data_IF_899409616473
#
_entry.id   IF_899409616473
#
_cell.length_a   1.000
_cell.length_b   1.000
_cell.length_c   1.000
_cell.angle_alpha   90.00
_cell.angle_beta   90.00
_cell.angle_gamma   90.00
#
_symmetry.space_group_name_H-M   'P 1'
#
loop_
_entity.id
_entity.type
_entity.pdbx_description
1 polymer ?
#
# COMPACT_ATOMS: atom_id res chain seq x y z
N UNK A 1 77.96 -8.59 -39.01
CA UNK A 1 77.49 -9.60 -39.79
C UNK A 1 77.25 -10.67 -38.42
N UNK A 2 76.35 -11.04 -37.84
CA UNK A 2 75.91 -12.12 -36.80
C UNK A 2 74.71 -11.89 -36.15
N UNK A 3 73.73 -13.18 -36.73
CA UNK A 3 72.38 -13.57 -36.62
C UNK A 3 71.82 -13.10 -35.44
N UNK A 4 70.30 -12.95 -36.24
CA UNK A 4 69.16 -12.91 -35.19
C UNK A 4 68.30 -14.08 -34.95
N UNK A 5 68.51 -14.14 -33.38
CA UNK A 5 67.97 -15.18 -32.73
C UNK A 5 66.09 -15.15 -32.70
N UNK A 6 65.14 -15.67 -33.60
CA UNK A 6 63.77 -16.10 -33.10
C UNK A 6 63.67 -16.56 -31.79
N UNK A 7 63.02 -15.58 -30.99
CA UNK A 7 62.01 -15.86 -29.71
C UNK A 7 60.67 -16.43 -30.19
N UNK A 8 61.05 -17.51 -30.32
CA UNK A 8 59.21 -18.38 -30.03
C UNK A 8 58.64 -17.68 -28.71
N UNK A 9 57.40 -17.06 -29.37
CA UNK A 9 56.42 -16.93 -28.28
C UNK A 9 55.70 -18.20 -27.64
N UNK A 10 56.10 -18.43 -26.56
CA UNK A 10 55.05 -19.86 -26.34
C UNK A 10 53.67 -19.22 -25.36
N UNK A 11 52.80 -19.02 -26.05
CA UNK A 11 51.74 -18.60 -25.28
C UNK A 11 51.46 -19.76 -24.34
N UNK A 12 50.69 -20.02 -23.13
CA UNK A 12 50.68 -20.96 -22.22
C UNK A 12 48.96 -20.45 -21.91
N UNK A 13 48.12 -20.64 -23.07
CA UNK A 13 46.55 -20.61 -22.44
C UNK A 13 46.54 -21.44 -21.16
N UNK A 14 46.75 -21.25 -19.76
CA UNK A 14 45.94 -21.39 -18.91
C UNK A 14 44.09 -22.13 -18.83
N UNK A 15 43.63 -22.42 -19.31
CA UNK A 15 42.20 -22.54 -18.96
C UNK A 15 41.84 -23.13 -17.79
N UNK A 16 41.78 -21.59 -16.45
CA UNK A 16 41.58 -22.35 -15.40
C UNK A 16 39.48 -22.12 -15.53
N UNK A 17 39.00 -23.74 -15.29
CA UNK A 17 37.84 -23.88 -15.11
C UNK A 17 37.40 -23.37 -13.63
N UNK A 18 37.22 -22.09 -13.62
CA UNK A 18 36.67 -21.46 -12.05
C UNK A 18 35.15 -21.94 -12.19
N UNK A 19 34.90 -23.22 -11.86
CA UNK A 19 33.64 -23.55 -11.57
C UNK A 19 33.00 -23.24 -10.48
N UNK A 20 32.36 -21.93 -10.54
CA UNK A 20 31.71 -21.24 -9.33
C UNK A 20 30.46 -22.02 -9.00
N UNK A 21 29.95 -22.23 -7.94
CA UNK A 21 28.96 -22.89 -7.47
C UNK A 21 28.25 -22.34 -7.82
N UNK A 22 27.34 -22.42 -8.91
CA UNK A 22 25.85 -21.87 -8.61
C UNK A 22 24.88 -21.67 -6.94
N UNK A 23 25.12 -20.78 -6.50
CA UNK A 23 24.31 -20.45 -5.64
C UNK A 23 22.83 -20.81 -6.27
N UNK A 24 22.09 -21.37 -6.12
CA UNK A 24 20.75 -21.66 -6.26
C UNK A 24 20.01 -20.87 -5.39
N UNK A 25 20.09 -19.83 -5.45
CA UNK A 25 18.82 -19.24 -4.71
C UNK A 25 17.83 -20.22 -4.64
N UNK A 26 17.15 -20.19 -3.33
CA UNK A 26 15.88 -21.08 -3.58
C UNK A 26 15.10 -19.95 -3.89
N UNK A 27 14.08 -20.80 -5.45
CA UNK A 27 13.38 -20.07 -5.70
C UNK A 27 12.35 -20.22 -4.53
N UNK A 28 11.81 -19.20 -4.21
CA UNK A 28 10.88 -18.84 -3.08
C UNK A 28 9.78 -18.82 -4.38
N UNK A 29 8.96 -20.08 -4.42
CA UNK A 29 7.94 -20.16 -5.03
C UNK A 29 6.67 -19.03 -4.42
N UNK A 30 7.02 -17.84 -5.12
CA UNK A 30 5.92 -17.04 -5.14
C UNK A 30 4.47 -17.64 -5.49
N UNK A 31 3.79 -18.18 -4.22
CA UNK A 31 2.49 -18.49 -4.70
C UNK A 31 1.93 -17.24 -4.30
N UNK A 32 1.58 -16.28 -4.98
CA UNK A 32 0.79 -15.15 -5.15
C UNK A 32 -0.73 -15.41 -4.31
N UNK A 33 -0.58 -15.30 -2.49
CA UNK A 33 -2.00 -15.43 -2.31
C UNK A 33 -3.14 -15.51 -3.53
N UNK A 34 -3.97 -15.96 -3.18
CA UNK A 34 -5.12 -16.14 -4.18
C UNK A 34 -6.12 -14.97 -3.27
N UNK A 35 -6.01 -13.72 -4.22
CA UNK A 35 -7.13 -12.82 -2.94
C UNK A 35 -8.61 -13.36 -2.59
N UNK A 36 -8.90 -12.73 -2.06
CA UNK A 36 -10.49 -12.78 -1.07
C UNK A 36 -11.06 -12.67 -2.01
N UNK A 37 -11.75 -14.03 -2.75
CA UNK A 37 -12.98 -14.18 -3.78
C UNK A 37 -14.56 -13.91 -2.95
N UNK A 38 -14.71 -12.55 -3.30
CA UNK A 38 -15.93 -12.10 -2.86
C UNK A 38 -17.45 -12.23 -3.78
N UNK A 39 -18.48 -13.13 -3.72
CA UNK A 39 -19.15 -12.85 -4.32
C UNK A 39 -20.88 -11.56 -4.23
N UNK A 40 -21.26 -11.14 -4.39
CA UNK A 40 -22.14 -10.58 -4.64
C UNK A 40 -23.62 -10.91 -3.78
N UNK A 41 -24.20 -10.54 -2.71
CA UNK A 41 -25.57 -10.83 -2.20
C UNK A 41 -26.18 -10.00 -2.75
N UNK A 42 -27.68 -10.36 -2.67
CA UNK A 42 -28.46 -9.38 -2.65
C UNK A 42 -29.17 -9.16 -1.81
N UNK A 43 -29.25 -10.23 -0.46
CA UNK A 43 -29.37 -9.92 0.74
C UNK A 43 -28.99 -8.61 0.88
N UNK A 44 -27.28 -8.73 0.80
CA UNK A 44 -26.89 -7.60 1.76
C UNK A 44 -26.77 -6.33 0.37
N UNK A 45 -27.24 -6.20 -0.78
CA UNK A 45 -27.36 -5.27 -1.42
C UNK A 45 -28.40 -4.62 -0.95
N UNK A 46 -29.90 -5.14 -0.59
CA UNK A 46 -31.02 -4.65 -0.32
C UNK A 46 -30.57 -3.98 1.15
N UNK A 47 -29.77 -4.47 2.18
CA UNK A 47 -29.09 -3.66 3.50
C UNK A 47 -28.59 -2.61 3.11
N UNK A 48 -27.36 -2.48 1.96
CA UNK A 48 -27.02 -1.34 1.83
C UNK A 48 -27.63 -0.05 0.85
N UNK A 49 -28.35 -0.47 -0.01
CA UNK A 49 -29.16 0.34 -0.18
C UNK A 49 -29.81 1.07 0.82
N UNK A 50 -30.73 0.56 1.23
CA UNK A 50 -31.40 0.64 2.41
C UNK A 50 -30.65 1.63 3.60
N UNK A 51 -29.26 1.19 3.59
CA UNK A 51 -28.53 2.33 4.64
C UNK A 51 -28.00 3.52 4.10
N UNK A 52 -28.22 3.35 3.06
CA UNK A 52 -27.70 4.49 1.76
C UNK A 52 -28.91 5.34 1.65
N UNK A 53 -30.19 4.87 1.26
CA UNK A 53 -31.41 5.68 0.93
C UNK A 53 -31.93 6.34 2.83
N UNK A 54 -31.31 5.97 3.97
CA UNK A 54 -32.03 6.44 4.98
C UNK A 54 -31.14 7.57 5.40
N UNK A 55 -29.90 7.10 5.19
CA UNK A 55 -28.63 8.36 5.08
C UNK A 55 -29.47 9.17 4.66
N UNK A 56 -29.00 9.43 3.34
CA UNK A 56 -29.47 10.54 2.16
C UNK A 56 -31.21 11.21 3.04
N UNK A 57 -32.33 10.60 3.46
CA UNK A 57 -33.10 10.87 4.19
C UNK A 57 -33.12 11.92 5.32
N UNK A 58 -32.37 11.19 6.58
CA UNK A 58 -31.45 11.56 7.47
C UNK A 58 -30.90 12.94 7.87
N UNK A 59 -30.04 13.06 6.74
CA UNK A 59 -29.34 14.49 6.48
C UNK A 59 -29.54 15.32 5.39
N UNK A 60 -30.85 14.86 4.31
CA UNK A 60 -31.11 15.81 3.85
C UNK A 60 -31.57 17.21 4.16
N UNK A 61 -31.53 17.80 5.61
CA UNK A 61 -31.81 18.98 5.92
C UNK A 61 -30.12 19.90 5.80
N UNK A 62 -29.25 18.99 5.41
CA UNK A 62 -27.66 19.66 5.39
C UNK A 62 -27.24 19.28 3.49
N UNK A 63 -28.49 18.85 2.60
CA UNK A 63 -28.39 19.18 1.49
C UNK A 63 -27.25 17.62 0.85
N UNK A 64 -27.05 16.88 1.63
CA UNK A 64 -26.35 15.51 1.40
C UNK A 64 -26.96 15.18 -0.04
N UNK A 65 -25.49 14.70 -0.98
CA UNK A 65 -26.16 14.17 -2.05
C UNK A 65 -25.63 12.50 -2.11
N UNK A 66 -26.15 11.78 -3.07
CA UNK A 66 -25.78 10.67 -3.49
C UNK A 66 -24.37 10.09 -3.88
N UNK A 67 -23.56 11.40 -4.77
CA UNK A 67 -22.24 11.85 -4.79
C UNK A 67 -21.50 11.71 -4.14
N UNK A 68 -21.74 12.00 -3.05
CA UNK A 68 -20.48 12.77 -1.77
C UNK A 68 -20.74 11.40 -0.85
N UNK A 69 -20.95 10.20 -0.73
CA UNK A 69 -20.47 9.20 -0.45
C UNK A 69 -20.79 7.83 -0.88
N UNK A 70 -19.90 6.57 -0.27
CA UNK A 70 -19.78 5.30 -1.00
C UNK A 70 -20.24 4.21 -0.03
N UNK A 71 -20.22 3.14 0.33
CA UNK A 71 -20.62 1.97 1.46
C UNK A 71 -20.22 0.81 0.39
N UNK A 72 -19.30 0.01 1.40
CA UNK A 72 -19.29 -1.44 0.96
C UNK A 72 -18.85 -2.26 2.22
N UNK A 73 -20.39 -3.50 2.14
CA UNK A 73 -20.31 -4.40 3.32
C UNK A 73 -19.51 -5.46 2.60
N UNK A 74 -18.41 -6.34 3.30
CA UNK A 74 -17.89 -7.80 3.49
C UNK A 74 -18.89 -8.76 4.41
N UNK A 75 -19.71 -9.33 4.35
CA UNK A 75 -19.67 -10.83 5.43
C UNK A 75 -18.48 -11.49 5.74
N UNK A 76 -18.20 -11.75 6.77
CA UNK A 76 -16.71 -12.47 7.25
C UNK A 76 -17.37 -13.75 7.98
N UNK A 77 -18.92 -14.15 8.30
CA UNK A 77 -18.82 -15.27 9.01
C UNK A 77 -18.86 -16.21 8.71
N UNK A 78 -18.43 -16.43 7.06
CA UNK A 78 -18.00 -17.47 6.34
C UNK A 78 -16.91 -16.67 5.71
N UNK A 79 -15.33 -17.10 6.13
CA UNK A 79 -14.10 -16.31 5.26
C UNK A 79 -13.77 -17.18 4.13
N UNK A 80 -14.77 -18.20 3.91
CA UNK A 80 -14.40 -18.97 2.50
C UNK A 80 -14.92 -18.85 1.53
N UNK A 81 -16.49 -18.20 2.42
CA UNK A 81 -17.39 -17.78 1.33
C UNK A 81 -18.03 -16.37 1.14
N UNK A 82 -17.16 -15.01 1.78
CA UNK A 82 -17.21 -14.08 1.90
C UNK A 82 -18.30 -13.85 0.71
N UNK A 83 -19.36 -12.93 1.10
CA UNK A 83 -20.54 -11.97 0.14
C UNK A 83 -20.32 -10.62 0.45
N UNK A 84 -20.82 -9.92 -0.53
CA UNK A 84 -20.64 -9.20 -0.31
C UNK A 84 -21.53 -7.97 -1.10
N UNK A 85 -22.12 -6.44 -0.77
CA UNK A 85 -22.73 -5.31 -1.55
C UNK A 85 -22.14 -3.83 -1.08
N UNK A 86 -22.34 -3.26 -2.68
CA UNK A 86 -22.02 -1.86 -2.40
C UNK A 86 -22.90 -0.82 -3.08
N UNK A 87 -23.13 0.33 -2.50
CA UNK A 87 -23.33 1.40 -2.86
C UNK A 87 -22.10 2.16 -3.35
N UNK A 88 -22.33 2.60 -4.72
CA UNK A 88 -21.41 3.00 -5.05
C UNK A 88 -19.58 2.93 -4.76
N UNK A 89 -19.22 1.31 -4.93
CA UNK A 89 -18.35 0.99 -3.92
C UNK A 89 -17.14 1.34 -4.89
N UNK A 90 -17.06 1.53 -6.37
CA UNK A 90 -15.79 1.72 -7.11
C UNK A 90 -15.40 2.74 -7.70
N UNK A 91 -16.58 4.18 -6.96
CA UNK A 91 -16.53 5.52 -7.01
C UNK A 91 -14.79 6.09 -5.92
N UNK A 92 -14.53 7.01 -6.55
CA UNK A 92 -12.90 7.39 -6.54
C UNK A 92 -13.33 8.35 -5.18
N UNK A 93 -12.76 8.62 -4.11
CA UNK A 93 -13.26 9.40 -3.17
C UNK A 93 -12.05 9.61 -2.66
N UNK A 94 -11.83 11.45 -1.68
CA UNK A 94 -10.36 11.35 -1.11
C UNK A 94 -10.30 10.67 0.06
N UNK A 95 -9.39 10.07 0.24
CA UNK A 95 -9.68 8.68 1.92
C UNK A 95 -9.01 9.35 3.21
N UNK A 96 -8.28 10.79 3.13
CA UNK A 96 -7.68 11.22 4.16
C UNK A 96 -6.65 9.67 4.91
N UNK A 97 -6.51 9.39 6.04
CA UNK A 97 -5.65 8.45 6.62
C UNK A 97 -5.93 7.13 5.97
N UNK A 98 -7.06 6.91 5.33
CA UNK A 98 -7.41 5.24 5.17
C UNK A 98 -6.28 4.76 4.37
N UNK A 99 -5.96 5.68 3.65
CA UNK A 99 -4.70 5.67 2.22
C UNK A 99 -3.40 4.40 3.75
N UNK A 100 -3.61 4.56 4.64
CA UNK A 100 -2.27 4.02 5.57
C UNK A 100 -2.61 3.15 5.88
N UNK A 101 -3.57 2.25 5.87
CA UNK A 101 -3.88 0.60 5.22
C UNK A 101 -2.88 0.49 4.41
N UNK A 102 -2.69 1.04 3.50
CA UNK A 102 -1.82 0.47 2.31
C UNK A 102 -0.37 0.51 2.11
N UNK A 103 -0.19 1.82 3.46
CA UNK A 103 1.12 1.51 3.49
C UNK A 103 1.49 0.51 4.42
N UNK A 104 0.58 0.03 5.55
CA UNK A 104 1.32 -0.86 6.33
C UNK A 104 1.54 -2.20 5.79
N UNK A 105 0.89 -2.48 4.12
CA UNK A 105 0.42 -3.27 3.78
C UNK A 105 1.82 -3.75 3.34
N UNK A 106 2.18 -2.37 2.09
CA UNK A 106 3.20 -2.49 1.49
C UNK A 106 4.52 -2.95 2.55
N UNK A 107 4.69 -2.07 3.56
CA UNK A 107 5.73 -2.36 4.37
C UNK A 107 5.94 -3.96 5.06
N UNK A 108 4.55 -4.38 5.52
CA UNK A 108 4.77 -6.21 5.71
C UNK A 108 4.94 -6.82 4.65
N UNK A 109 4.77 -6.28 3.14
CA UNK A 109 5.42 -7.13 2.01
C UNK A 109 6.62 -7.16 2.04
N UNK A 110 7.53 -5.67 2.32
CA UNK A 110 8.48 -5.18 1.99
C UNK A 110 9.41 -6.23 2.84
N UNK A 111 8.84 -5.84 4.04
CA UNK A 111 9.90 -6.71 5.13
C UNK A 111 9.54 -8.45 5.20
N UNK A 112 8.74 -9.35 4.87
CA UNK A 112 8.58 -10.43 4.18
C UNK A 112 9.77 -10.67 3.20
N UNK A 113 9.53 -9.96 2.34
CA UNK A 113 10.23 -9.90 0.83
C UNK A 113 12.16 -9.64 1.16
N UNK A 114 11.97 -9.30 1.96
CA UNK A 114 13.79 -8.89 2.76
C UNK A 114 13.87 -7.76 2.16
N UNK A 115 13.16 -6.90 1.68
CA UNK A 115 13.59 -5.09 0.96
C UNK A 115 13.58 -3.92 2.68
N UNK A 116 12.84 -4.52 3.40
CA UNK A 116 13.46 -3.85 4.50
C UNK A 116 13.95 -4.19 5.97
N UNK A 117 14.72 -3.49 6.45
CA UNK A 117 15.39 -4.41 8.20
C UNK A 117 14.26 -4.25 8.76
N UNK A 118 13.60 -4.78 9.86
CA UNK A 118 12.73 -4.72 10.95
C UNK A 118 13.42 -3.83 11.96
N UNK A 119 13.79 -2.54 11.65
CA UNK A 119 14.12 -1.36 12.45
C UNK A 119 12.94 -1.52 13.74
N UNK A 120 13.59 -1.18 15.02
CA UNK A 120 12.97 -0.63 16.26
C UNK A 120 12.36 0.67 15.72
N UNK A 121 13.00 1.33 14.71
CA UNK A 121 12.16 2.99 14.41
C UNK A 121 11.15 2.89 12.96
N UNK A 122 11.09 1.51 12.34
CA UNK A 122 10.33 0.99 11.72
C UNK A 122 8.88 0.57 12.36
N UNK A 123 9.28 -0.20 13.40
CA UNK A 123 8.24 -0.62 14.15
C UNK A 123 7.48 0.66 15.02
N UNK A 124 8.11 1.67 15.40
CA UNK A 124 7.60 2.33 16.02
C UNK A 124 6.82 3.48 14.82
N UNK A 125 7.25 3.85 13.99
CA UNK A 125 6.78 4.32 12.68
C UNK A 125 5.40 3.78 12.17
N UNK A 126 5.18 2.55 12.22
CA UNK A 126 4.09 1.56 12.15
C UNK A 126 3.54 1.77 12.78
N UNK A 127 3.76 1.57 14.57
CA UNK A 127 2.72 2.12 15.08
C UNK A 127 1.50 4.10 15.33
N UNK A 128 3.00 4.57 15.27
CA UNK A 128 2.31 5.55 15.21
C UNK A 128 1.57 6.16 13.92
N UNK A 129 2.07 5.67 12.50
CA UNK A 129 1.06 5.74 11.47
C UNK A 129 -0.43 5.11 11.63
N UNK A 130 -0.51 3.94 12.56
CA UNK A 130 -1.41 3.82 12.72
C UNK A 130 -2.79 3.81 13.48
N UNK A 131 -1.84 3.42 15.13
CA UNK A 131 -2.62 4.00 16.11
C UNK A 131 -3.23 5.35 16.04
N UNK A 132 -1.99 6.13 16.08
CA UNK A 132 -2.57 7.65 16.16
C UNK A 132 -2.54 8.42 15.08
N UNK A 133 -2.56 8.22 13.40
CA UNK A 133 -2.58 8.05 12.89
C UNK A 133 -2.02 9.57 12.15
N UNK A 134 -0.67 9.53 12.66
CA UNK A 134 0.92 10.23 12.71
C UNK A 134 0.82 10.84 11.16
N UNK A 135 1.13 11.93 10.87
CA UNK A 135 1.09 11.86 9.28
C UNK A 135 2.63 12.33 9.25
N UNK A 136 3.29 12.44 10.30
CA UNK A 136 5.04 12.25 10.27
C UNK A 136 5.76 11.36 9.99
N UNK A 137 4.80 9.97 11.00
CA UNK A 137 5.43 8.55 10.85
C UNK A 137 4.91 8.20 9.31
N UNK A 138 3.61 8.63 8.92
CA UNK A 138 3.04 8.21 7.68
C UNK A 138 4.39 8.40 6.62
N UNK A 139 4.40 10.02 6.61
CA UNK A 139 5.94 10.49 6.16
C UNK A 139 7.30 9.67 5.67
N UNK A 140 7.66 9.13 7.27
CA UNK A 140 8.64 8.12 7.20
C UNK A 140 8.33 7.17 6.62
N UNK A 141 7.08 6.26 6.72
CA UNK A 141 7.32 5.10 6.65
C UNK A 141 7.06 4.86 4.44
N UNK A 142 6.59 6.25 4.14
CA UNK A 142 6.15 6.36 2.64
C UNK A 142 7.67 6.55 1.80
N UNK A 143 8.35 6.97 2.93
CA UNK A 143 10.27 7.63 2.18
C UNK A 143 10.62 6.36 2.43
N UNK A 144 10.80 5.49 3.33
CA UNK A 144 11.20 3.89 3.49
C UNK A 144 10.74 2.88 2.58
N UNK A 145 9.52 2.42 2.11
CA UNK A 145 9.18 2.38 0.91
C UNK A 145 9.55 2.52 -0.01
N UNK A 146 9.63 3.93 -0.64
CA UNK A 146 9.87 4.29 -2.03
C UNK A 146 11.53 4.71 -2.45
N UNK A 147 12.72 5.04 -1.52
CA UNK A 147 13.49 5.51 -1.28
C UNK A 147 13.31 6.70 -2.24
N UNK A 148 12.22 7.18 -1.64
CA UNK A 148 12.20 8.80 -1.84
C UNK A 148 11.82 9.44 -0.98
N UNK A 149 12.73 10.84 -0.80
CA UNK A 149 12.12 12.01 0.41
C UNK A 149 11.69 13.31 -0.12
N UNK A 150 10.99 14.14 0.52
CA UNK A 150 10.40 15.24 0.70
C UNK A 150 11.46 16.59 0.46
N UNK A 151 11.37 17.18 0.05
CA UNK A 151 12.18 18.44 -0.24
C UNK A 151 11.93 19.64 -1.52
N UNK A 152 13.01 20.49 -1.42
CA UNK A 152 12.34 21.55 -2.68
C UNK A 152 12.21 20.96 -4.10
N UNK A 153 11.77 21.88 -5.06
CA UNK A 153 11.80 21.45 -6.60
C UNK A 153 12.64 20.73 -7.15
N UNK A 154 12.51 19.53 -7.49
CA UNK A 154 13.32 18.66 -8.75
C UNK A 154 13.68 19.67 -10.18
N UNK A 155 14.46 19.28 -10.83
CA UNK A 155 14.70 19.36 -12.47
C UNK A 155 13.47 18.37 -12.68
N UNK A 156 13.22 18.80 -13.81
CA UNK A 156 12.22 17.69 -14.92
C UNK A 156 12.75 15.83 -14.77
N UNK A 157 13.98 16.37 -14.94
CA UNK A 157 14.45 14.90 -15.34
C UNK A 157 14.64 14.03 -13.95
N UNK A 158 14.99 14.60 -12.61
CA UNK A 158 15.29 14.04 -11.65
C UNK A 158 13.78 13.60 -11.24
N UNK A 159 12.89 14.56 -11.19
CA UNK A 159 11.49 14.83 -11.14
C UNK A 159 10.62 13.42 -11.48
N UNK A 160 11.02 13.12 -12.75
CA UNK A 160 10.45 11.92 -13.25
C UNK A 160 10.84 10.55 -12.11
N UNK A 161 11.97 10.61 -11.89
CA UNK A 161 12.89 9.67 -11.78
C UNK A 161 12.74 9.25 -10.46
N UNK A 162 12.24 10.50 -9.67
CA UNK A 162 11.80 10.59 -8.26
C UNK A 162 10.37 9.97 -8.24
N UNK A 163 9.64 10.54 -9.25
CA UNK A 163 7.92 9.95 -9.17
C UNK A 163 8.12 8.71 -9.91
N UNK A 164 8.90 8.29 -10.59
CA UNK A 164 8.63 6.31 -10.56
C UNK A 164 9.10 5.96 -8.98
N UNK A 165 9.97 6.17 -9.07
CA UNK A 165 9.79 5.66 -7.16
C UNK A 165 9.37 5.97 -6.35
N UNK A 166 8.35 7.05 -6.15
CA UNK A 166 7.38 7.06 -5.20
C UNK A 166 6.01 6.38 -5.75
N UNK A 167 6.22 5.69 -6.72
CA UNK A 167 5.01 5.19 -7.66
C UNK A 167 4.98 3.71 -6.98
N UNK A 168 5.95 3.29 -6.06
CA UNK A 168 6.20 1.84 -5.83
C UNK A 168 4.99 1.07 -5.47
N UNK A 169 4.45 1.90 -5.00
CA UNK A 169 3.01 1.32 -3.72
C UNK A 169 2.32 0.84 -4.67
N UNK A 170 1.56 2.36 -5.63
CA UNK A 170 0.56 1.62 -6.67
C UNK A 170 1.18 0.34 -7.43
N UNK A 171 2.46 0.45 -7.85
CA UNK A 171 1.96 -1.01 -8.71
C UNK A 171 2.61 -2.25 -8.16
N UNK A 172 2.66 -2.26 -6.57
CA UNK A 172 2.27 -3.31 -5.90
C UNK A 172 1.04 -3.51 -5.90
N UNK A 173 0.28 -2.65 -5.62
CA UNK A 173 -1.61 -3.24 -4.72
C UNK A 173 -1.40 -3.10 -6.89
N UNK A 174 -1.60 -3.03 -7.89
CA UNK A 174 -2.07 -3.22 -9.33
C UNK A 174 -1.51 -4.38 -9.31
N UNK A 175 -0.55 -5.08 -9.30
CA UNK A 175 -0.24 -6.47 -9.20
C UNK A 175 -0.58 -7.46 -8.50
N UNK A 176 -1.50 -6.91 -7.64
CA UNK A 176 -2.90 -7.41 -6.62
C UNK A 176 -4.05 -7.74 -7.26
N UNK A 177 -4.10 -7.23 -8.32
CA UNK A 177 -5.41 -7.04 -9.29
C UNK A 177 -6.36 -5.48 -8.45
N UNK A 178 -6.06 -5.03 -7.79
CA UNK A 178 -6.43 -3.74 -7.26
C UNK A 178 -6.17 -2.71 -8.54
N UNK A 179 -7.66 -1.82 -8.88
CA UNK A 179 -7.52 -0.63 -9.88
C UNK A 179 -8.41 0.26 -9.10
N UNK A 180 -8.25 1.70 -9.98
CA UNK A 180 -9.20 2.54 -10.31
C UNK A 180 -8.52 3.28 -8.03
N UNK A 181 -7.22 3.14 -7.82
CA UNK A 181 -7.00 3.52 -6.77
C UNK A 181 -5.59 4.86 -7.07
N UNK A 182 -5.01 5.58 -5.99
CA UNK A 182 -3.88 5.91 -6.11
C UNK A 182 -3.68 6.05 -4.49
N UNK A 183 -2.13 5.52 -4.69
CA UNK A 183 -0.94 5.50 -3.12
C UNK A 183 -0.43 5.84 -3.20
N UNK A 184 0.45 7.26 -3.89
CA UNK A 184 1.47 7.79 -3.97
C UNK A 184 2.07 9.16 -3.16
N UNK A 185 0.70 9.40 -2.35
CA UNK A 185 1.17 10.28 -1.76
C UNK A 185 1.51 10.41 -0.51
N UNK A 186 2.56 11.65 0.45
CA UNK A 186 2.03 11.41 1.75
C UNK A 186 0.75 12.41 2.44
N UNK A 187 0.42 11.72 3.46
CA UNK A 187 -0.39 12.69 4.42
C UNK A 187 0.37 14.16 4.84
N UNK A 188 -0.63 14.82 4.71
CA UNK A 188 -0.23 16.31 5.53
C UNK A 188 -0.85 16.78 6.69
N UNK A 189 -0.66 17.89 7.61
CA UNK A 189 -1.85 18.33 8.50
C UNK A 189 -2.24 19.55 7.77
N UNK A 190 -1.04 20.22 6.89
CA UNK A 190 -1.65 21.11 6.39
C UNK A 190 -1.51 21.17 4.70
N UNK A 191 -0.34 21.35 4.30
CA UNK A 191 -0.16 20.82 2.45
C UNK A 191 0.64 20.48 2.33
N UNK A 192 1.01 19.85 1.11
CA UNK A 192 2.23 19.38 0.63
C UNK A 192 3.46 20.76 0.09
N UNK A 193 4.51 20.71 -0.02
CA UNK A 193 5.47 21.34 -0.32
C UNK A 193 6.48 21.28 -1.13
N UNK A 194 7.37 22.24 -1.97
CA UNK A 194 8.28 21.46 -3.24
C UNK A 194 7.76 20.74 -3.92
N UNK A 195 9.11 19.24 -4.24
CA UNK A 195 7.90 18.36 -5.00
C UNK A 195 7.26 17.35 -5.00
N UNK A 196 6.76 17.47 -3.39
CA UNK A 196 5.59 16.79 -3.36
C UNK A 196 4.07 17.52 -4.09
N UNK A 197 3.88 18.53 -3.34
CA UNK A 197 3.07 20.14 -4.18
C UNK A 197 3.61 19.74 -5.88
N UNK A 198 4.49 19.46 -6.73
CA UNK A 198 4.47 19.35 -7.49
C UNK A 198 4.50 18.08 -8.30
N UNK A 199 4.53 16.86 -7.78
CA UNK A 199 4.05 15.41 -7.71
C UNK A 199 2.57 15.32 -7.86
N UNK A 200 1.75 15.98 -6.58
CA UNK A 200 0.31 16.28 -6.54
C UNK A 200 -0.50 16.98 -7.47
N UNK A 201 0.53 17.72 -8.17
CA UNK A 201 -0.52 18.45 -9.40
C UNK A 201 -0.99 20.04 -8.57
N UNK A 202 -1.19 20.60 -9.14
CA UNK A 202 -2.07 22.42 -8.91
C UNK A 202 -3.66 21.85 -8.46
N UNK A 203 -3.78 20.73 -8.82
CA UNK A 203 -5.55 20.97 -8.24
C UNK A 203 -5.81 18.91 -7.66
N UNK A 204 -4.60 19.00 -7.46
CA UNK A 204 -4.66 17.70 -6.71
C UNK A 204 -5.12 16.35 -7.39
N UNK A 205 -4.64 16.49 -9.07
CA UNK A 205 -4.97 15.53 -9.82
C UNK A 205 -3.91 14.09 -9.23
N UNK A 206 -3.11 14.00 -8.45
CA UNK A 206 -2.52 13.36 -8.10
C UNK A 206 -2.57 12.69 -6.79
N UNK A 207 -3.41 13.52 -5.63
CA UNK A 207 -4.19 12.94 -4.92
C UNK A 207 -3.84 11.62 -4.60
N UNK A 208 -3.66 11.11 -3.31
CA UNK A 208 -4.07 10.13 -2.80
C UNK A 208 -5.66 9.70 -2.91
N UNK A 209 -6.15 8.58 -3.34
CA UNK A 209 -7.76 8.53 -4.23
C UNK A 209 -8.35 6.81 -3.24
N UNK A 210 -9.39 6.32 -3.06
CA UNK A 210 -9.31 5.18 -2.72
C UNK A 210 -10.90 4.77 -2.92
N UNK A 211 -11.11 3.68 -3.34
CA UNK A 211 -12.55 3.57 -3.39
C UNK A 211 -12.93 2.31 -1.98
N UNK A 212 -14.05 2.37 -1.82
CA UNK A 212 -14.70 1.65 -0.30
C UNK A 212 -14.28 0.10 -0.82
N UNK A 213 -14.72 -0.20 -1.70
CA UNK A 213 -14.44 -1.67 -2.16
C UNK A 213 -12.74 -2.25 -2.23
N UNK A 214 -12.72 -1.60 -2.75
CA UNK A 214 -10.51 -1.59 -2.17
C UNK A 214 -9.91 -1.59 -1.37
N UNK A 215 -10.83 -0.96 0.22
CA UNK A 215 -10.38 -0.59 1.50
C UNK A 215 -11.08 -1.50 2.24
N UNK A 216 -12.75 -2.22 1.79
CA UNK A 216 -12.40 -3.15 2.44
C UNK A 216 -12.26 -4.55 2.15
N UNK A 217 -12.08 -4.91 0.80
CA UNK A 217 -11.49 -5.79 0.21
C UNK A 217 -9.92 -6.09 1.11
N UNK A 218 -8.95 -4.87 1.39
CA UNK A 218 -7.57 -5.16 1.98
C UNK A 218 -8.08 -5.07 3.51
N UNK A 219 -9.12 -4.88 3.88
CA UNK A 219 -9.19 -5.19 5.59
C UNK A 219 -10.09 -6.72 5.63
N UNK A 220 -10.83 -6.95 4.75
CA UNK A 220 -10.71 -8.43 4.89
C UNK A 220 -9.97 -9.11 4.53
N UNK A 221 -9.07 -9.24 3.72
CA UNK A 221 -7.55 -9.92 3.32
C UNK A 221 -6.78 -9.70 4.69
N UNK A 222 -6.21 -8.61 5.42
CA UNK A 222 -5.67 -8.44 6.76
C UNK A 222 -6.45 -9.30 7.60
N UNK A 223 -7.84 -9.02 7.79
CA UNK A 223 -8.60 -10.08 9.34
C UNK A 223 -8.65 -11.13 8.79
N UNK A 224 -8.89 -11.78 7.45
CA UNK A 224 -8.62 -13.59 7.45
C UNK A 224 -7.43 -14.03 7.15
N UNK A 225 -6.28 -12.50 7.58
CA UNK A 225 -4.89 -13.69 7.09
C UNK A 225 -4.30 -14.18 5.68
N UNK A 226 -5.16 -13.30 4.57
CA UNK A 226 -4.92 -13.43 3.56
C UNK A 226 -3.32 -12.20 2.82
N UNK A 227 -3.69 -11.58 3.45
CA UNK A 227 -2.61 -10.56 3.37
C UNK A 227 -0.87 -10.84 3.61
N UNK A 228 0.06 -11.06 2.68
CA UNK A 228 1.14 -11.04 2.62
C UNK A 228 1.45 -12.91 2.96
N UNK A 229 1.38 -12.67 4.41
CA UNK A 229 1.32 -14.20 5.16
C UNK A 229 0.55 -14.29 6.80
N UNK A 230 -0.65 -14.90 7.09
CA UNK A 230 -0.84 -14.97 7.91
C UNK A 230 -0.21 -14.28 9.40
N UNK A 231 1.34 -14.44 9.51
CA UNK A 231 1.89 -14.03 10.81
C UNK A 231 1.80 -12.15 10.04
N UNK A 232 2.16 -11.87 8.73
CA UNK A 232 2.45 -10.71 8.92
C UNK A 232 0.65 -9.92 8.79
N UNK A 233 -0.06 -10.56 8.32
CA UNK A 233 -1.43 -10.16 8.67
C UNK A 233 -1.90 -10.00 10.47
N UNK A 234 -1.43 -11.25 11.30
CA UNK A 234 -1.94 -10.97 12.63
C UNK A 234 -1.14 -9.74 13.25
N UNK A 235 0.29 -9.25 12.64
CA UNK A 235 1.18 -8.14 12.95
C UNK A 235 0.24 -7.05 12.55
N UNK A 236 -0.45 -7.08 11.55
CA UNK A 236 -1.31 -6.09 11.21
C UNK A 236 -2.56 -5.53 12.11
N UNK A 237 -3.32 -6.48 12.39
CA UNK A 237 -4.14 -6.47 12.82
C UNK A 237 -4.09 -6.44 14.72
N UNK A 238 -2.60 -6.25 14.88
CA UNK A 238 -2.01 -6.11 16.47
C UNK A 238 -2.48 -4.78 16.62
N UNK A 239 -1.96 -3.48 15.22
CA UNK A 239 -1.96 -2.19 15.41
C UNK A 239 -3.71 -1.99 14.97
N UNK A 240 -4.55 -2.67 14.36
CA UNK A 240 -5.35 -2.36 13.95
C UNK A 240 -6.81 -2.24 15.30
N UNK A 241 -6.48 -3.11 16.23
CA UNK A 241 -7.10 -3.49 17.39
C UNK A 241 -7.36 -1.87 17.69
N UNK A 242 -8.84 -1.97 18.30
CA UNK A 242 -9.04 -1.22 19.03
C UNK A 242 -10.28 -2.02 20.43
N UNK A 243 -10.05 -1.02 21.05
CA UNK A 243 -10.62 -0.55 22.64
C UNK A 243 -11.89 0.05 22.45
N UNK A 244 -13.25 -0.75 22.14
CA UNK A 244 -14.51 0.06 22.10
C UNK A 244 -15.35 0.17 22.97
N UNK A 245 -14.86 -0.36 24.34
CA UNK A 245 -15.75 -0.53 25.52
C UNK A 245 -14.87 0.48 26.64
N UNK A 246 -13.76 1.27 26.42
CA UNK A 246 -13.44 2.22 27.09
C UNK A 246 -13.75 3.61 27.16
N UNK A 247 -13.48 4.67 27.71
CA UNK A 247 -13.34 6.06 27.93
C UNK A 247 -12.55 6.09 27.32
N UNK A 248 -12.05 7.02 26.03
CA UNK A 248 -11.22 7.58 25.45
C UNK A 248 -10.56 8.71 25.86
N UNK A 249 -9.14 8.50 25.96
CA UNK A 249 -8.73 10.20 26.56
C UNK A 249 -8.12 10.71 25.31
N UNK A 250 -8.89 10.86 24.20
CA UNK A 250 -8.22 11.48 22.79
C UNK A 250 -9.91 12.47 22.66
N UNK A 251 -9.62 13.62 23.42
CA UNK A 251 -10.40 14.86 23.47
C UNK A 251 -11.34 14.76 21.96
N UNK A 252 -10.70 14.51 20.76
CA UNK A 252 -11.52 14.76 19.27
C UNK A 252 -12.00 13.27 18.87
N UNK A 253 -12.29 12.18 20.04
CA UNK A 253 -13.00 10.88 19.50
C UNK A 253 -14.85 10.97 19.37
N UNK A 254 -15.10 10.59 18.07
CA UNK A 254 -16.13 11.08 17.39
C UNK A 254 -17.47 9.92 17.78
#
# INVERSE_FOLDING_TARGET
>A
MKKRLNRLSLAVLSATLCVTPAWTQPRLTQTTPSGLTVTNSPALQALVDRAAQETLEKFASKNLKSEQFAITLIDLSDPQHSVAASYRGDERIYTASVVKLFYLVAAHRWLEDGKLKDTEELRRALGDMIVDSSNDATSYVLDVLTETTSGVELPPGEMKEWQTKRDAVNRYFSSLGYRNININQKTFCEDAYGRERFSRGPKGENRNKLTTSATARLLAEIATGRTVTPERSRQMMELLKRDFAGQSKDPDEQ
#
